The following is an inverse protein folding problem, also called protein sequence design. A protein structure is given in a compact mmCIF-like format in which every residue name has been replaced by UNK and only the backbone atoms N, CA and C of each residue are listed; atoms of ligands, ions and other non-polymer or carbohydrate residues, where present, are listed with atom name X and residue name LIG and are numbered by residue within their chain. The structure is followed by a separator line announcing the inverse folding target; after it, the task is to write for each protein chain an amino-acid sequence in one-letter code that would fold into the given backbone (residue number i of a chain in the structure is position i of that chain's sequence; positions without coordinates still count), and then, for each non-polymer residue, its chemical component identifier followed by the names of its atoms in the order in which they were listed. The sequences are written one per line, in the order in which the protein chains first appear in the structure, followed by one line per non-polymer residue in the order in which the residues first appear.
data_IF_682090359047
#
_entry.id   IF_682090359047
#
_cell.length_a   1.000
_cell.length_b   1.000
_cell.length_c   1.000
_cell.angle_alpha   90.00
_cell.angle_beta   90.00
_cell.angle_gamma   90.00
#
_symmetry.space_group_name_H-M   'P 1'
#
loop_
_entity.id
_entity.type
_entity.pdbx_description
1 polymer ?
#
# COMPACT_ATOMS: atom_id res chain seq x y z
N UNK A 1 -0.44 -11.70 16.06
CA UNK A 1 0.16 -12.17 14.38
C UNK A 1 0.92 -11.00 13.84
N UNK A 2 2.04 -11.80 13.16
CA UNK A 2 2.93 -10.79 13.33
C UNK A 2 2.97 -10.41 11.40
N UNK A 3 2.88 -9.08 11.06
CA UNK A 3 2.82 -8.53 9.85
C UNK A 3 4.08 -8.05 9.05
N UNK A 4 4.80 -8.42 8.18
CA UNK A 4 5.89 -7.79 7.45
C UNK A 4 5.30 -6.74 6.27
N UNK A 5 5.88 -5.73 6.41
CA UNK A 5 5.38 -4.50 5.61
C UNK A 5 6.77 -4.02 4.95
N UNK A 6 6.42 -4.21 3.73
CA UNK A 6 7.72 -3.40 2.84
C UNK A 6 7.61 -2.47 1.79
N UNK A 7 8.14 -1.38 2.41
CA UNK A 7 8.34 -0.03 1.43
C UNK A 7 9.91 0.31 1.18
N UNK A 8 9.95 -0.12 -0.51
CA UNK A 8 11.27 -0.33 -0.91
C UNK A 8 12.09 1.08 -1.01
N UNK A 9 10.81 2.24 -1.16
CA UNK A 9 11.45 3.65 -1.54
C UNK A 9 10.59 4.39 -0.86
N UNK A 10 11.00 4.39 0.86
CA UNK A 10 10.01 5.46 1.67
C UNK A 10 10.65 6.86 1.76
N UNK A 11 9.98 7.94 1.97
CA UNK A 11 10.17 9.01 2.05
C UNK A 11 10.05 9.39 3.37
N UNK A 12 10.34 10.81 3.42
CA UNK A 12 9.98 12.08 4.39
C UNK A 12 8.31 12.38 3.53
N UNK A 13 7.43 12.48 4.32
CA UNK A 13 6.40 13.23 3.68
C UNK A 13 5.80 14.44 4.37
N UNK A 14 6.40 15.99 3.74
CA UNK A 14 6.34 17.30 4.24
C UNK A 14 5.03 17.26 3.50
N UNK A 15 3.96 18.30 4.38
CA UNK A 15 3.17 18.83 4.20
C UNK A 15 3.53 20.29 4.76
N UNK A 16 2.96 21.32 3.31
CA UNK A 16 3.03 22.66 3.37
C UNK A 16 1.38 23.19 3.22
N UNK A 17 0.82 23.70 4.35
CA UNK A 17 -0.77 23.92 3.90
C UNK A 17 -0.33 25.78 3.78
N UNK A 18 -0.98 25.96 2.94
CA UNK A 18 -1.04 27.63 2.49
C UNK A 18 -2.48 28.43 2.37
N UNK A 19 -2.66 29.05 2.35
CA UNK A 19 -4.33 29.42 2.15
C UNK A 19 -4.05 29.53 0.70
N UNK A 20 -3.09 30.32 -0.06
CA UNK A 20 -3.00 30.47 -1.59
C UNK A 20 -1.35 29.71 -1.55
N UNK A 21 -0.93 29.39 -3.32
CA UNK A 21 0.10 28.64 -3.40
C UNK A 21 0.08 29.90 -4.87
N UNK A 22 1.29 30.78 -4.72
CA UNK A 22 1.50 31.56 -5.58
C UNK A 22 2.75 31.43 -6.42
N UNK A 23 2.89 31.98 -7.74
CA UNK A 23 4.25 30.99 -8.69
C UNK A 23 4.90 32.33 -8.69
N UNK A 24 6.44 32.09 -8.98
CA UNK A 24 7.40 33.25 -9.28
C UNK A 24 7.57 34.06 -7.64
N UNK A 25 6.90 33.55 -6.90
CA UNK A 25 7.14 34.72 -5.65
C UNK A 25 7.75 33.60 -4.31
N UNK A 26 7.93 34.47 -2.72
CA UNK A 26 7.74 33.25 -2.02
C UNK A 26 6.94 33.00 -1.15
N UNK A 27 7.05 31.90 -1.17
CA UNK A 27 5.99 31.27 -0.21
C UNK A 27 6.08 30.83 1.36
N UNK A 28 5.32 31.42 1.87
CA UNK A 28 6.33 31.38 3.64
C UNK A 28 4.73 30.67 4.34
N UNK A 29 5.59 29.07 4.74
CA UNK A 29 4.75 28.42 5.41
C UNK A 29 4.87 28.38 7.05
N UNK A 30 3.84 28.42 7.73
CA UNK A 30 4.28 28.37 9.42
C UNK A 30 3.67 27.55 10.07
N UNK A 31 3.51 26.29 9.76
CA UNK A 31 3.35 24.72 10.34
C UNK A 31 3.84 24.01 9.09
N UNK A 32 4.80 23.09 9.51
CA UNK A 32 5.42 22.21 8.65
C UNK A 32 5.23 20.44 9.20
N UNK A 33 4.33 20.40 8.55
CA UNK A 33 3.79 18.56 8.99
C UNK A 33 4.79 17.83 8.10
N UNK A 34 5.69 17.05 9.23
CA UNK A 34 6.28 15.94 8.55
C UNK A 34 6.21 14.30 9.42
N UNK A 35 6.07 12.97 8.55
CA UNK A 35 5.69 12.10 8.62
C UNK A 35 6.62 11.02 7.78
N UNK A 36 6.51 9.88 8.56
CA UNK A 36 7.20 8.86 7.62
C UNK A 36 6.81 8.67 6.65
N UNK A 37 6.92 8.27 5.65
CA UNK A 37 6.16 8.44 4.16
C UNK A 37 6.46 7.32 3.37
N UNK A 38 5.34 6.80 2.53
CA UNK A 38 6.03 5.69 1.61
C UNK A 38 4.21 4.45 1.80
N UNK A 39 3.58 3.77 0.76
CA UNK A 39 2.55 3.31 0.90
C UNK A 39 3.03 2.18 1.80
N UNK A 40 3.72 1.45 1.84
CA UNK A 40 3.66 0.37 3.04
C UNK A 40 3.87 1.12 4.16
N UNK A 41 4.43 2.34 4.35
CA UNK A 41 4.21 2.24 6.11
C UNK A 41 3.31 2.78 6.22
N UNK A 42 2.42 3.65 5.15
CA UNK A 42 0.99 3.56 5.63
C UNK A 42 -0.08 2.75 5.73
N UNK A 43 0.26 1.39 5.31
CA UNK A 43 0.21 0.04 5.83
C UNK A 43 0.55 -0.49 7.31
N UNK A 44 1.31 -0.06 7.32
CA UNK A 44 2.36 -0.23 8.59
C UNK A 44 1.15 0.60 9.49
N UNK A 45 0.64 1.51 9.59
CA UNK A 45 0.26 2.78 10.74
C UNK A 45 -1.16 2.41 10.51
N UNK A 46 -1.68 2.12 9.68
CA UNK A 46 -3.01 1.43 9.51
C UNK A 46 -3.25 -0.16 10.59
N UNK A 47 -2.27 -1.09 10.23
CA UNK A 47 -2.49 -2.02 10.77
C UNK A 47 -1.91 -2.07 12.67
N UNK A 48 -1.31 -1.43 12.87
CA UNK A 48 -1.19 -1.29 13.97
C UNK A 48 -2.27 -0.49 14.76
N UNK A 49 -2.99 0.44 14.16
CA UNK A 49 -4.62 0.90 14.42
C UNK A 49 -5.16 -0.42 14.53
N UNK A 50 -5.23 -0.96 13.81
CA UNK A 50 -6.22 -2.54 13.87
C UNK A 50 -5.66 -3.35 14.56
N UNK A 51 -4.46 -2.96 15.89
CA UNK A 51 -3.92 -4.10 16.74
C UNK A 51 -3.51 -5.46 16.49
N UNK A 52 -2.83 -5.42 15.12
CA UNK A 52 -1.32 -5.94 14.07
C UNK A 52 -0.17 -5.98 14.99
N UNK A 53 0.45 -6.95 15.11
CA UNK A 53 2.22 -6.75 15.56
C UNK A 53 2.55 -6.34 14.10
N UNK A 54 3.59 -5.18 13.91
CA UNK A 54 4.18 -4.84 12.42
C UNK A 54 5.37 -4.94 12.77
N UNK A 55 5.89 -5.36 11.31
CA UNK A 55 7.59 -5.16 11.49
C UNK A 55 7.41 -4.60 10.02
N UNK A 56 7.71 -3.10 9.96
CA UNK A 56 8.28 -2.85 9.00
C UNK A 56 9.75 -2.66 8.44
N UNK A 57 9.86 -2.92 7.41
CA UNK A 57 11.38 -2.88 6.38
C UNK A 57 11.54 -2.14 5.06
N UNK A 58 12.91 -2.25 4.35
CA UNK A 58 12.66 -1.68 3.11
C UNK A 58 13.85 -0.42 3.25
N UNK A 59 14.53 0.08 2.20
CA UNK A 59 16.02 0.60 2.16
C UNK A 59 15.85 1.93 2.85
N UNK A 60 17.18 2.41 3.46
CA UNK A 60 17.02 3.49 4.40
C UNK A 60 18.30 4.13 4.80
N UNK A 61 18.89 5.27 5.18
CA UNK A 61 19.68 6.20 5.27
C UNK A 61 20.26 6.81 6.59
N UNK A 62 21.30 7.16 6.65
CA UNK A 62 21.71 7.04 7.51
C UNK A 62 20.93 9.02 8.55
N UNK A 63 20.64 9.60 7.58
CA UNK A 63 20.07 10.78 7.38
C UNK A 63 17.82 10.68 8.05
N UNK A 64 17.51 11.00 6.85
CA UNK A 64 15.98 10.89 6.84
C UNK A 64 15.47 9.24 6.72
N UNK A 65 16.22 8.64 6.18
CA UNK A 65 15.78 7.15 6.64
C UNK A 65 16.27 6.49 8.25
N UNK A 66 17.14 7.40 8.84
CA UNK A 66 16.96 7.17 10.68
C UNK A 66 15.70 8.15 11.35
N UNK A 67 15.23 9.40 10.53
CA UNK A 67 13.98 10.16 11.25
C UNK A 67 12.93 9.04 10.57
N UNK A 68 12.96 8.31 9.44
CA UNK A 68 12.01 7.79 9.57
C UNK A 68 11.84 6.35 10.16
N UNK A 69 13.12 5.65 10.97
CA UNK A 69 13.18 4.96 12.14
C UNK A 69 12.79 5.47 13.00
N UNK A 70 12.71 6.49 13.61
CA UNK A 70 12.17 7.30 14.60
C UNK A 70 11.16 7.69 14.82
N UNK A 71 10.57 8.11 13.41
CA UNK A 71 9.23 8.19 13.72
C UNK A 71 8.15 6.65 13.49
N UNK A 72 8.69 6.08 13.06
CA UNK A 72 8.15 4.49 13.30
C UNK A 72 8.08 4.24 14.47
N UNK A 73 9.17 3.99 15.83
CA UNK A 73 8.93 3.57 17.02
C UNK A 73 8.62 4.86 17.76
N UNK A 74 7.84 6.05 17.50
CA UNK A 74 7.32 6.88 18.26
C UNK A 74 5.73 6.59 17.65
N UNK A 75 5.63 5.56 16.96
CA UNK A 75 3.90 5.11 16.62
C UNK A 75 4.38 4.05 16.96
N UNK A 76 5.42 3.39 17.85
CA UNK A 76 5.35 1.68 18.76
C UNK A 76 4.93 0.55 17.44
N UNK A 77 5.63 0.96 15.77
CA UNK A 77 5.96 0.02 15.51
C UNK A 77 7.71 -0.14 15.06
N UNK A 78 7.74 -1.78 14.91
CA UNK A 78 9.04 -2.05 14.72
C UNK A 78 9.65 -2.08 13.51
N UNK A 79 10.93 -2.26 13.38
CA UNK A 79 11.43 -1.86 11.81
C UNK A 79 12.80 -2.12 11.90
N UNK A 80 12.99 -2.87 10.68
CA UNK A 80 14.47 -3.23 10.32
C UNK A 80 14.78 -2.89 8.86
N UNK A 81 15.47 -1.77 8.59
CA UNK A 81 15.50 -1.14 7.38
C UNK A 81 16.91 -1.72 7.03
N UNK A 82 17.26 -2.08 5.80
CA UNK A 82 18.99 -1.98 4.97
C UNK A 82 19.07 -0.61 4.54
N UNK A 83 20.36 -1.01 5.43
CA UNK A 83 21.19 0.64 5.56
C UNK A 83 21.54 0.92 3.83
N UNK A 84 21.93 2.05 3.66
CA UNK A 84 21.78 2.72 2.35
C UNK A 84 23.09 3.55 2.23
N UNK A 85 23.82 3.73 1.09
CA UNK A 85 24.64 4.80 0.54
C UNK A 85 23.87 5.92 -0.09
N UNK A 86 22.84 5.85 -0.70
CA UNK A 86 21.99 6.43 -1.14
C UNK A 86 21.41 7.66 0.00
N UNK A 87 20.58 7.93 -0.77
CA UNK A 87 19.75 9.35 0.08
C UNK A 87 18.47 9.34 -0.01
N UNK A 88 18.02 8.86 1.16
CA UNK A 88 16.11 8.71 1.79
C UNK A 88 15.63 10.08 0.93
N UNK A 89 14.32 9.88 0.34
CA UNK A 89 13.69 10.71 -0.57
C UNK A 89 12.44 11.68 0.32
N UNK A 90 12.49 12.79 0.20
CA UNK A 90 11.70 13.74 0.95
C UNK A 90 10.05 13.32 -0.41
N UNK A 91 8.65 13.37 -0.19
CA UNK A 91 8.02 13.90 -1.21
C UNK A 91 6.98 15.55 -0.39
N UNK A 92 7.29 16.08 -1.00
CA UNK A 92 5.85 17.24 -0.45
C UNK A 92 4.84 17.49 -1.02
N UNK A 93 4.22 17.29 -0.23
CA UNK A 93 2.62 18.55 -0.32
C UNK A 93 2.40 19.68 -0.41
N UNK A 94 1.87 20.20 -0.98
CA UNK A 94 1.56 21.63 -0.80
C UNK A 94 -0.05 21.57 -1.17
N UNK A 95 -0.64 22.25 0.34
CA UNK A 95 -1.97 21.94 -0.02
C UNK A 95 -2.62 23.51 0.22
N UNK A 96 -2.86 23.68 -0.68
CA UNK A 96 -3.82 25.52 -1.17
C UNK A 96 -5.37 25.17 -1.52
N UNK A 97 -6.32 26.16 -1.45
CA UNK A 97 -7.19 26.82 -2.17
C UNK A 97 -7.93 25.25 -2.22
N UNK A 98 -7.84 24.28 -1.48
CA UNK A 98 -8.78 22.66 -1.66
C UNK A 98 -8.10 21.83 -2.38
N UNK A 99 -7.32 22.42 -2.68
CA UNK A 99 -6.38 21.57 -3.75
C UNK A 99 -5.39 21.26 -3.32
N UNK A 100 -4.19 20.26 -3.52
CA UNK A 100 -2.84 19.03 -3.57
C UNK A 100 -2.28 19.48 -4.78
N UNK A 101 -0.54 20.00 -4.79
CA UNK A 101 0.29 20.11 -5.30
C UNK A 101 1.19 18.94 -4.82
N UNK A 102 1.65 17.92 -5.76
CA UNK A 102 2.66 17.05 -5.06
C UNK A 102 4.14 17.36 -6.03
N UNK A 103 5.50 17.34 -5.29
CA UNK A 103 6.60 17.24 -5.22
C UNK A 103 7.44 16.05 -5.19
N UNK A 104 7.05 15.20 -6.08
CA UNK A 104 7.84 13.73 -5.86
C UNK A 104 9.36 13.50 -6.13
N UNK A 105 10.52 13.52 -4.92
CA UNK A 105 11.81 13.06 -5.59
C UNK A 105 11.91 11.66 -5.98
N UNK A 106 12.82 11.40 -6.88
CA UNK A 106 12.89 9.73 -7.59
C UNK A 106 13.29 8.90 -5.87
N UNK A 107 13.73 8.96 -5.21
CA UNK A 107 14.72 8.27 -4.26
C UNK A 107 15.78 8.26 -4.44
N UNK A 108 16.81 7.23 -3.89
CA UNK A 108 17.97 6.60 -4.07
C UNK A 108 18.15 5.90 -5.48
N UNK A 109 19.10 6.02 -5.25
CA UNK A 109 20.17 4.74 -6.31
C UNK A 109 20.56 3.30 -5.37
N UNK A 110 19.88 2.70 -5.57
CA UNK A 110 20.24 1.28 -4.59
C UNK A 110 21.66 0.26 -5.38
N UNK A 111 22.88 0.10 -4.49
CA UNK A 111 23.73 -0.62 -5.09
C UNK A 111 23.41 -2.40 -4.86
N UNK A 112 23.88 -3.01 -6.26
CA UNK A 112 23.65 -4.61 -6.08
C UNK A 112 23.82 -4.44 -4.87
N UNK A 113 25.07 -4.41 -3.94
CA UNK A 113 25.12 -5.30 -2.64
C UNK A 113 23.94 -4.94 -1.71
N UNK A 114 23.81 -3.46 -1.90
CA UNK A 114 22.80 -2.93 -1.18
C UNK A 114 21.26 -3.96 -0.91
N UNK A 115 20.89 -4.46 -2.36
CA UNK A 115 20.13 -5.38 -2.68
C UNK A 115 19.89 -6.51 -2.62
N UNK A 116 21.56 -7.42 -2.59
CA UNK A 116 21.91 -8.83 -2.04
C UNK A 116 21.69 -9.07 -0.77
N UNK A 117 22.31 -7.90 -0.06
CA UNK A 117 21.74 -7.18 2.03
C UNK A 117 20.51 -7.42 2.05
N UNK A 118 19.49 -6.75 1.62
CA UNK A 118 18.31 -6.52 1.75
C UNK A 118 17.03 -8.03 1.90
N UNK A 119 17.53 -8.78 0.23
CA UNK A 119 17.17 -9.86 0.21
C UNK A 119 17.44 -10.97 1.20
N UNK A 120 19.15 -11.02 2.34
CA UNK A 120 19.55 -11.93 3.04
C UNK A 120 18.38 -11.51 4.53
N UNK A 121 18.20 -10.02 4.80
CA UNK A 121 17.77 -9.54 5.56
C UNK A 121 16.10 -10.15 5.71
N UNK A 122 15.36 -9.54 4.55
CA UNK A 122 14.19 -10.21 4.07
C UNK A 122 13.90 -11.58 4.29
N UNK A 123 14.26 -12.55 3.59
CA UNK A 123 14.79 -14.24 4.03
C UNK A 123 14.50 -14.25 5.90
N UNK A 124 15.59 -13.70 6.63
CA UNK A 124 15.68 -13.61 8.02
C UNK A 124 14.54 -13.22 8.44
N UNK A 125 13.65 -12.68 8.01
CA UNK A 125 12.46 -11.85 8.67
C UNK A 125 11.04 -12.77 8.20
N UNK A 126 11.19 -13.34 7.55
CA UNK A 126 9.90 -14.55 6.97
C UNK A 126 9.23 -15.28 8.68
N UNK A 127 10.24 -15.59 9.16
CA UNK A 127 10.26 -16.71 10.29
C UNK A 127 9.47 -16.61 11.67
N UNK A 128 9.58 -14.81 11.48
CA UNK A 128 8.83 -14.11 12.55
C UNK A 128 7.32 -13.56 11.97
N UNK A 129 7.16 -13.70 10.88
CA UNK A 129 5.70 -13.28 10.27
C UNK A 129 4.57 -14.15 9.45
N UNK A 130 3.27 -13.44 9.58
CA UNK A 130 2.85 -14.76 8.95
C UNK A 130 2.45 -14.27 7.63
N UNK A 131 1.76 -12.91 7.26
CA UNK A 131 1.62 -12.63 6.01
C UNK A 131 2.83 -11.18 5.30
N UNK A 132 3.21 -10.90 4.69
CA UNK A 132 3.57 -9.84 3.88
C UNK A 132 3.11 -9.07 3.02
N UNK A 133 2.77 -7.74 3.39
CA UNK A 133 2.07 -6.09 2.38
C UNK A 133 3.59 -6.04 1.72
N UNK A 134 3.63 -5.64 0.10
CA UNK A 134 4.68 -5.34 -0.06
C UNK A 134 3.62 -3.69 -1.20
N UNK A 135 4.01 -2.81 -0.84
CA UNK A 135 3.64 -1.61 -1.03
C UNK A 135 4.65 -0.62 -1.56
N UNK A 136 4.10 -0.09 -2.96
CA UNK A 136 4.95 1.74 -3.48
C UNK A 136 5.94 1.41 -4.50
N UNK A 137 7.09 2.24 -4.82
CA UNK A 137 7.32 1.71 -6.28
C UNK A 137 8.93 1.24 -6.07
N UNK A 138 9.40 0.61 -7.17
CA UNK A 138 10.74 0.41 -6.52
C UNK A 138 11.97 1.82 -6.67
N UNK A 139 12.56 1.91 -5.47
CA UNK A 139 14.21 2.70 -6.01
C UNK A 139 14.67 2.17 -7.72
N UNK A 140 15.22 3.41 -7.85
CA UNK A 140 16.48 3.18 -8.94
C UNK A 140 17.83 2.18 -8.31
N UNK A 141 18.17 1.41 -9.62
CA UNK A 141 19.33 0.41 -9.13
C UNK A 141 18.37 -0.89 -9.27
N UNK A 142 17.58 -1.08 -8.63
CA UNK A 142 16.63 -2.58 -8.18
C UNK A 142 15.95 -3.21 -9.99
N UNK A 143 15.99 -4.24 -10.67
CA UNK A 143 15.33 -4.50 -11.64
C UNK A 143 13.84 -4.53 -11.25
N UNK A 144 13.34 -4.14 -12.47
CA UNK A 144 11.40 -4.59 -12.53
C UNK A 144 11.07 -5.56 -11.45
N UNK A 145 12.07 -6.86 -11.98
CA UNK A 145 11.89 -8.35 -11.76
C UNK A 145 11.91 -8.71 -9.98
N UNK A 146 12.49 -7.31 -9.25
CA UNK A 146 12.96 -7.62 -7.69
C UNK A 146 11.37 -7.64 -6.72
N UNK A 147 10.34 -7.51 -7.38
CA UNK A 147 8.93 -7.55 -6.17
C UNK A 147 8.84 -8.84 -6.83
N UNK A 148 9.01 -10.03 -8.05
CA UNK A 148 8.56 -11.38 -8.52
C UNK A 148 9.97 -12.09 -7.47
N UNK A 149 10.96 -11.60 -7.14
CA UNK A 149 11.73 -12.03 -6.25
C UNK A 149 11.49 -12.38 -4.58
N UNK A 150 11.12 -11.48 -4.40
CA UNK A 150 10.51 -11.46 -3.57
C UNK A 150 9.46 -12.30 -2.71
N UNK A 151 8.76 -11.86 -4.06
CA UNK A 151 7.48 -13.37 -3.85
C UNK A 151 7.81 -14.46 -4.15
N UNK A 152 8.94 -14.97 -4.66
CA UNK A 152 9.03 -16.27 -4.88
C UNK A 152 10.03 -16.97 -3.46
N UNK A 153 10.53 -15.91 -3.06
CA UNK A 153 11.48 -16.38 -1.78
C UNK A 153 10.54 -16.89 -0.44
N UNK A 154 9.21 -15.51 -0.43
CA UNK A 154 8.43 -15.80 -0.18
C UNK A 154 7.07 -17.04 0.40
N UNK A 155 7.18 -17.38 -1.01
CA UNK A 155 6.00 -18.52 -1.76
C UNK A 155 6.80 -19.75 -1.34
N UNK A 156 8.07 -19.84 -1.45
CA UNK A 156 8.95 -20.59 -0.87
C UNK A 156 8.76 -21.50 0.64
N UNK A 157 8.03 -20.06 1.33
CA UNK A 157 7.72 -20.04 3.43
C UNK A 157 6.69 -20.41 3.37
N UNK A 158 5.43 -20.19 2.12
CA UNK A 158 4.45 -20.48 1.99
C UNK A 158 3.45 -19.07 2.86
N UNK A 159 4.23 -18.28 2.75
CA UNK A 159 4.09 -16.77 3.34
C UNK A 159 2.32 -16.19 2.10
N UNK A 160 1.60 -15.68 2.59
CA UNK A 160 0.62 -15.16 2.28
C UNK A 160 1.08 -13.42 1.58
N UNK A 161 1.13 -13.11 0.20
CA UNK A 161 1.73 -11.92 -0.34
C UNK A 161 0.84 -11.13 -0.77
N UNK A 162 0.09 -9.92 0.18
CA UNK A 162 -0.41 -8.78 -0.76
C UNK A 162 0.67 -7.58 -0.89
N UNK A 163 0.28 -7.57 -2.37
CA UNK A 163 0.68 -6.94 -3.63
C UNK A 163 0.06 -5.73 -3.96
N UNK A 164 0.87 -4.69 -3.59
CA UNK A 164 0.26 -2.92 -4.27
C UNK A 164 1.49 -2.45 -5.06
N UNK A 165 1.58 -2.36 -6.27
CA UNK A 165 2.41 -1.41 -7.22
C UNK A 165 1.62 -1.54 -8.41
N UNK A 166 2.70 -0.76 -9.41
CA UNK A 166 1.75 -0.26 -10.50
C UNK A 166 3.07 -0.10 -11.19
N UNK A 167 2.29 -0.23 -12.79
CA UNK A 167 2.98 0.17 -14.31
C UNK A 167 3.84 -1.41 -14.17
N UNK A 168 5.28 -0.85 -14.79
CA UNK A 168 6.38 -1.87 -15.06
C UNK A 168 6.86 -3.34 -13.87
N UNK A 169 6.63 -2.97 -12.82
CA UNK A 169 6.99 -3.89 -11.74
C UNK A 169 5.96 -4.65 -11.61
N UNK A 170 4.47 -4.19 -11.58
CA UNK A 170 3.62 -5.40 -11.66
C UNK A 170 3.30 -6.30 -12.94
N UNK A 171 3.72 -5.35 -13.80
CA UNK A 171 3.61 -6.24 -15.17
C UNK A 171 4.67 -7.63 -14.99
N UNK A 172 5.94 -7.18 -14.42
CA UNK A 172 7.02 -8.14 -14.60
C UNK A 172 6.48 -9.50 -13.37
N UNK A 173 5.91 -9.07 -11.99
CA UNK A 173 5.06 -10.14 -11.59
C UNK A 173 4.30 -11.07 -12.02
N UNK A 174 3.19 -10.19 -12.78
CA UNK A 174 2.14 -10.75 -13.52
C UNK A 174 2.86 -11.77 -14.72
N UNK A 175 3.90 -11.60 -15.14
CA UNK A 175 4.70 -11.76 -16.31
C UNK A 175 5.52 -13.18 -15.54
N UNK A 176 5.41 -13.27 -14.01
CA UNK A 176 6.57 -14.29 -13.30
C UNK A 176 5.46 -15.51 -12.77
N UNK A 177 6.30 -16.70 -12.83
CA UNK A 177 5.13 -18.26 -12.62
C UNK A 177 4.89 -17.93 -11.14
N UNK A 178 6.25 -16.99 -10.23
CA UNK A 178 5.30 -17.18 -8.86
C UNK A 178 4.86 -15.40 -8.68
N UNK A 179 3.61 -15.79 -8.30
CA UNK A 179 2.66 -14.99 -7.97
C UNK A 179 2.38 -14.40 -6.25
N UNK A 180 1.47 -13.42 -6.51
CA UNK A 180 1.23 -13.00 -4.75
C UNK A 180 -0.09 -13.49 -4.54
N UNK A 181 -0.20 -13.82 -3.30
CA UNK A 181 -1.90 -14.61 -2.82
C UNK A 181 -2.69 -13.11 -3.37
N UNK A 182 -2.41 -11.79 -2.99
CA UNK A 182 -3.26 -11.01 -3.36
C UNK A 182 -2.80 -9.95 -4.48
N UNK A 183 -3.00 -8.96 -5.11
CA UNK A 183 -3.11 -7.67 -6.01
C UNK A 183 -4.20 -6.66 -5.64
N UNK A 184 -4.15 -5.82 -5.51
CA UNK A 184 -5.47 -4.57 -5.65
C UNK A 184 -5.07 -3.37 -6.39
N UNK A 185 -4.80 -3.60 -7.71
CA UNK A 185 -5.27 -2.49 -8.62
C UNK A 185 -6.52 -1.63 -8.69
N UNK A 186 -6.27 -0.47 -9.46
CA UNK A 186 -7.65 0.50 -9.83
C UNK A 186 -8.13 0.19 -11.11
N UNK A 187 -9.04 0.68 -11.58
CA UNK A 187 -9.46 0.24 -13.12
C UNK A 187 -8.51 0.85 -13.97
N UNK A 188 -8.36 1.82 -13.71
CA UNK A 188 -6.87 2.53 -14.74
C UNK A 188 -5.12 1.89 -14.75
N UNK A 189 -5.08 1.15 -13.79
CA UNK A 189 -3.73 0.27 -13.68
C UNK A 189 -4.43 -1.12 -14.38
N UNK A 190 -5.72 -1.39 -14.03
CA UNK A 190 -6.18 -2.50 -15.68
C UNK A 190 -6.16 -2.53 -16.64
N UNK A 191 -7.15 -1.16 -16.89
CA UNK A 191 -6.80 -0.60 -18.39
C UNK A 191 -5.58 -0.70 -19.35
N UNK A 192 -4.59 -0.31 -17.99
CA UNK A 192 -2.87 0.46 -18.75
C UNK A 192 -2.36 -1.54 -18.82
N UNK A 193 -2.57 -2.05 -17.71
CA UNK A 193 -2.20 -3.51 -17.77
C UNK A 193 -2.69 -4.89 -19.01
N UNK A 194 -3.80 -4.56 -19.74
CA UNK A 194 -4.26 -5.42 -20.51
C UNK A 194 -4.46 -4.56 -21.63
N UNK A 195 -4.17 -3.06 -21.65
CA UNK A 195 -4.34 -2.55 -23.07
C UNK A 195 -5.81 -2.64 -23.93
N UNK A 196 -6.67 -2.46 -22.62
CA UNK A 196 -7.57 -2.74 -23.43
C UNK A 196 -8.76 -1.50 -22.13
N UNK A 197 -9.83 -0.93 -22.49
CA UNK A 197 -10.45 0.01 -21.65
C UNK A 197 -11.09 -1.17 -20.69
N UNK A 198 -11.33 -0.92 -19.64
CA UNK A 198 -11.98 -1.57 -18.16
C UNK A 198 -12.64 -0.91 -17.58
N UNK A 199 -14.16 -1.51 -17.89
CA UNK A 199 -15.45 -0.55 -16.69
C UNK A 199 -15.71 -2.07 -15.72
N UNK A 200 -16.79 -1.50 -15.56
CA UNK A 200 -18.02 -2.13 -14.17
C UNK A 200 -18.56 -3.08 -15.13
N UNK A 201 -19.09 -2.88 -16.24
CA UNK A 201 -19.84 -3.85 -17.22
C UNK A 201 -18.97 -4.86 -17.77
N UNK A 202 -17.84 -4.72 -17.49
CA UNK A 202 -16.95 -6.03 -18.26
C UNK A 202 -15.69 -6.23 -17.47
N UNK A 203 -15.56 -5.68 -16.78
CA UNK A 203 -14.76 -6.28 -15.34
C UNK A 203 -14.68 -7.50 -15.05
N UNK A 204 -15.73 -8.32 -14.85
CA UNK A 204 -15.95 -9.95 -14.83
C UNK A 204 -15.27 -10.64 -15.65
N UNK A 205 -15.35 -10.29 -16.36
CA UNK A 205 -14.65 -10.77 -18.56
C UNK A 205 -12.86 -10.41 -17.91
N UNK A 206 -12.75 -9.32 -18.08
CA UNK A 206 -11.21 -8.19 -17.71
C UNK A 206 -10.26 -9.14 -16.63
N UNK A 207 -11.15 -9.56 -15.14
CA UNK A 207 -10.28 -10.56 -14.20
C UNK A 207 -10.33 -12.01 -14.62
N UNK A 208 -10.76 -12.39 -15.77
CA UNK A 208 -10.76 -14.36 -16.27
C UNK A 208 -9.50 -13.88 -16.99
N UNK A 209 -8.46 -13.09 -18.05
CA UNK A 209 -7.24 -12.44 -18.36
C UNK A 209 -6.67 -13.75 -17.81
N UNK A 210 -5.91 -14.84 -18.82
CA UNK A 210 -4.52 -15.52 -18.55
C UNK A 210 -3.83 -14.72 -17.51
N UNK A 211 -3.13 -13.63 -17.84
CA UNK A 211 -2.60 -12.69 -17.01
C UNK A 211 -2.46 -13.39 -15.75
N UNK A 212 -3.63 -13.09 -15.11
CA UNK A 212 -4.09 -13.26 -13.64
C UNK A 212 -3.71 -15.02 -13.24
N UNK A 213 -3.44 -15.60 -13.83
CA UNK A 213 -3.46 -17.26 -13.44
C UNK A 213 -2.33 -17.52 -12.13
N UNK A 214 -2.81 -18.20 -11.34
CA UNK A 214 -1.85 -18.07 -10.31
C UNK A 214 -2.68 -17.26 -9.06
N UNK A 215 -3.13 -16.43 -9.11
CA UNK A 215 -3.40 -15.20 -8.11
C UNK A 215 -4.71 -15.86 -7.68
N UNK A 216 -4.60 -15.64 -6.27
CA UNK A 216 -5.88 -16.10 -5.48
C UNK A 216 -6.96 -15.22 -5.71
N UNK A 217 -6.41 -13.83 -4.95
CA UNK A 217 -7.52 -12.78 -4.98
C UNK A 217 -6.84 -11.44 -5.81
N UNK A 218 -8.17 -11.19 -6.39
CA UNK A 218 -7.49 -10.04 -7.35
C UNK A 218 -8.85 -8.77 -6.74
N UNK A 219 -8.29 -7.51 -6.53
CA UNK A 219 -9.16 -6.53 -5.83
C UNK A 219 -9.26 -5.46 -6.19
N UNK A 220 -10.14 -5.09 -7.13
CA UNK A 220 -10.46 -3.51 -7.88
C UNK A 220 -10.78 -2.55 -7.03
N UNK A 221 -10.26 -1.95 -6.66
CA UNK A 221 -10.85 -0.48 -5.80
C UNK A 221 -10.97 0.41 -7.02
N UNK A 222 -12.62 1.01 -6.93
CA UNK A 222 -13.32 1.61 -7.77
C UNK A 222 -13.71 3.19 -6.80
N UNK A 223 -12.88 3.42 -6.08
CA UNK A 223 -13.33 4.71 -5.67
C UNK A 223 -14.39 4.60 -4.66
N UNK A 224 -15.25 5.81 -4.69
CA UNK A 224 -16.61 6.06 -4.27
C UNK A 224 -17.40 4.99 -4.31
N UNK A 225 -17.86 3.64 -5.49
CA UNK A 225 -18.28 2.93 -5.71
C UNK A 225 -17.37 1.81 -4.69
N UNK A 226 -16.58 1.53 -4.02
CA UNK A 226 -16.36 0.56 -3.31
C UNK A 226 -15.27 -0.54 -4.07
N UNK A 227 -15.61 -1.64 -3.96
CA UNK A 227 -14.76 -2.52 -4.74
C UNK A 227 -15.51 -3.64 -5.80
N UNK A 228 -14.87 -4.51 -6.49
CA UNK A 228 -14.87 -5.26 -6.98
C UNK A 228 -13.99 -6.40 -6.73
N UNK A 229 -14.01 -7.50 -6.47
CA UNK A 229 -13.18 -8.80 -5.82
C UNK A 229 -13.53 -10.24 -7.15
N UNK A 230 -12.35 -10.38 -7.53
CA UNK A 230 -12.48 -12.40 -8.07
C UNK A 230 -11.52 -12.28 -6.73
N UNK A 231 -12.23 -13.38 -5.83
CA UNK A 231 -11.14 -14.87 -5.17
C UNK A 231 -11.59 -16.25 -5.79
N UNK A 232 -10.52 -16.60 -6.22
CA UNK A 232 -10.25 -17.99 -6.41
C UNK A 232 -11.05 -17.73 -7.84
N UNK A 233 -12.42 -18.62 -8.08
CA UNK A 233 -13.39 -18.71 -9.19
C UNK A 233 -14.81 -17.91 -8.76
N UNK A 234 -14.87 -16.91 -7.64
CA UNK A 234 -15.75 -16.27 -6.99
C UNK A 234 -15.50 -14.68 -7.30
N UNK A 235 -16.58 -14.38 -7.98
CA UNK A 235 -17.00 -12.84 -7.50
C UNK A 235 -17.31 -12.33 -7.14
N UNK A 236 -16.85 -11.22 -6.28
CA UNK A 236 -17.59 -10.22 -5.40
C UNK A 236 -17.56 -8.51 -5.44
N UNK A 237 -19.22 -8.57 -5.03
CA UNK A 237 -19.52 -6.51 -5.08
C UNK A 237 -19.35 -6.10 -3.88
N UNK A 238 -18.56 -5.20 -3.64
CA UNK A 238 -18.73 -4.69 -1.99
C UNK A 238 -19.02 -3.13 -2.54
N UNK A 239 -20.10 -2.68 -1.85
CA UNK A 239 -20.83 -1.38 -2.45
C UNK A 239 -20.17 -0.73 -0.83
N UNK A 240 -20.30 0.38 -1.16
CA UNK A 240 -20.20 1.45 0.42
C UNK A 240 -21.04 2.50 0.32
N UNK A 241 -21.42 2.78 1.88
CA UNK A 241 -22.20 3.98 1.65
C UNK A 241 -21.45 5.16 1.53
N UNK A 242 -22.42 6.53 1.17
CA UNK A 242 -21.30 7.78 0.93
C UNK A 242 -20.92 7.90 2.21
N UNK A 243 -19.43 8.99 2.41
CA UNK A 243 -18.89 9.39 3.53
C UNK A 243 -18.52 10.62 3.26
N UNK A 244 -18.57 11.61 4.45
CA UNK A 244 -17.62 12.91 4.31
C UNK A 244 -16.17 12.68 4.44
N UNK A 245 -15.98 13.03 2.91
CA UNK A 245 -14.14 12.65 2.45
C UNK A 245 -13.49 13.89 3.37
N UNK A 246 -12.17 13.86 3.74
CA UNK A 246 -11.63 14.76 3.93
C UNK A 246 -10.20 14.69 3.36
N UNK A 247 -9.66 13.89 3.37
CA UNK A 247 -8.49 13.24 2.22
C UNK A 247 -8.55 12.09 1.94
N UNK A 248 -8.49 11.57 0.75
CA UNK A 248 -8.51 9.91 0.13
C UNK A 248 -7.88 10.06 -0.47
N UNK A 249 -6.20 10.70 0.48
CA UNK A 249 -4.70 9.59 0.03
C UNK A 249 -4.74 8.64 1.15
N UNK A 250 -3.86 7.84 0.22
CA UNK A 250 -3.48 6.67 1.49
C UNK A 250 -4.74 5.36 2.15
N UNK A 251 -6.31 6.25 1.36
CA UNK A 251 -7.35 4.73 1.20
C UNK A 251 -7.13 3.80 0.60
N UNK A 252 -6.47 3.76 -0.29
CA UNK A 252 -5.84 2.67 -0.90
C UNK A 252 -4.69 1.48 -0.16
N UNK A 253 -4.06 2.22 0.50
CA UNK A 253 -3.19 1.74 1.53
C UNK A 253 -3.68 1.25 2.79
N UNK A 254 -5.07 1.89 3.10
CA UNK A 254 -5.53 1.28 4.17
C UNK A 254 -6.58 0.13 3.76
N UNK A 255 -6.82 -0.21 2.43
CA UNK A 255 -7.32 -1.48 2.13
C UNK A 255 -6.40 -2.58 2.04
N UNK A 256 -5.07 -2.27 1.44
CA UNK A 256 -4.09 -2.86 1.63
C UNK A 256 -4.10 -3.54 3.30
N UNK A 257 -4.18 -2.89 3.92
CA UNK A 257 -3.74 -3.17 5.36
C UNK A 257 -5.24 -4.17 5.89
N UNK A 258 -6.78 -3.73 5.86
CA UNK A 258 -7.36 -4.45 6.01
C UNK A 258 -7.12 -5.57 5.43
N UNK A 259 -7.17 -5.60 3.98
CA UNK A 259 -7.20 -6.91 3.26
C UNK A 259 -6.06 -8.42 4.49
N UNK A 260 -4.55 -7.71 4.14
CA UNK A 260 -3.50 -8.25 4.57
C UNK A 260 -3.56 -8.73 6.34
N UNK A 261 -4.76 -7.96 6.71
CA UNK A 261 -5.03 -7.94 8.13
C UNK A 261 -6.09 -9.34 8.36
N UNK A 262 -7.51 -9.19 7.56
CA UNK A 262 -8.69 -10.12 7.38
C UNK A 262 -7.98 -11.63 7.29
N UNK A 263 -6.98 -11.69 5.85
CA UNK A 263 -6.71 -12.87 5.44
C UNK A 263 -5.74 -13.72 6.74
N UNK A 264 -4.89 -12.40 7.21
CA UNK A 264 -3.97 -13.12 8.39
C UNK A 264 -4.60 -13.57 9.78
N UNK A 265 -5.84 -12.86 9.58
CA UNK A 265 -6.98 -13.59 10.70
C UNK A 265 -7.80 -15.07 10.83
N UNK A 266 -7.42 -15.66 9.10
CA UNK A 266 -8.41 -16.32 8.85
C UNK A 266 -9.79 -15.66 8.68
N UNK A 267 -10.42 -14.83 8.30
CA UNK A 267 -11.68 -14.20 8.10
C UNK A 267 -11.99 -14.59 7.08
N UNK A 268 -13.65 -14.77 7.11
CA UNK A 268 -14.49 -14.94 5.38
C UNK A 268 -14.18 -14.19 4.78
N UNK A 269 -14.02 -14.54 3.31
CA UNK A 269 -13.61 -13.67 2.37
C UNK A 269 -14.71 -12.14 2.60
N UNK A 270 -15.54 -12.32 2.80
CA UNK A 270 -16.61 -11.24 3.18
C UNK A 270 -16.47 -10.20 3.97
N UNK A 271 -15.99 -11.02 5.12
CA UNK A 271 -15.55 -10.30 6.35
C UNK A 271 -13.87 -9.37 5.97
N UNK A 272 -13.26 -10.02 5.33
CA UNK A 272 -12.12 -9.70 4.71
C UNK A 272 -12.33 -8.41 4.00
N UNK A 273 -13.03 -8.45 2.73
CA UNK A 273 -13.26 -7.50 1.78
C UNK A 273 -14.11 -5.99 2.82
N UNK A 274 -15.39 -6.62 3.43
CA UNK A 274 -15.77 -5.57 4.37
C UNK A 274 -14.60 -4.65 5.29
N UNK A 275 -13.96 -5.19 5.83
CA UNK A 275 -12.96 -4.78 6.80
C UNK A 275 -11.91 -4.26 6.12
N UNK A 276 -11.24 -4.41 4.88
CA UNK A 276 -10.76 -3.73 3.96
C UNK A 276 -11.53 -2.16 3.68
N UNK A 277 -12.73 -2.39 2.93
CA UNK A 277 -13.29 -1.28 2.45
C UNK A 277 -13.81 -0.28 3.59
N UNK A 278 -13.97 -0.32 5.39
CA UNK A 278 -14.00 0.40 5.93
C UNK A 278 -12.67 0.65 6.77
N UNK A 279 -11.87 0.33 6.05
CA UNK A 279 -10.34 0.57 6.38
C UNK A 279 -10.20 1.96 5.68
N UNK A 280 -10.23 1.86 4.12
CA UNK A 280 -9.74 2.65 3.18
C UNK A 280 -11.27 4.02 3.52
N UNK A 281 -12.46 3.67 3.63
CA UNK A 281 -13.58 4.49 3.99
C UNK A 281 -12.62 5.54 5.38
N UNK A 282 -12.39 4.87 6.23
CA UNK A 282 -12.02 5.61 7.81
C UNK A 282 -10.88 6.40 7.71
N UNK A 283 -9.69 6.05 6.69
CA UNK A 283 -8.30 6.90 6.18
C UNK A 283 -9.06 7.89 5.64
N UNK A 284 -10.35 7.88 4.61
CA UNK A 284 -10.59 9.43 3.79
C UNK A 284 -11.51 10.28 4.68
N UNK A 285 -11.83 9.68 5.86
CA UNK A 285 -12.28 10.76 6.75
C UNK A 285 -11.44 11.69 7.93
N UNK A 286 -9.87 11.00 7.91
CA UNK A 286 -8.81 11.62 8.50
C UNK A 286 -8.32 12.72 7.79
N UNK A 287 -7.66 13.69 8.48
CA UNK A 287 -6.26 14.43 7.76
C UNK A 287 -4.96 13.81 7.37
N UNK A 288 -4.50 13.04 7.96
CA UNK A 288 -3.57 12.49 8.48
C UNK A 288 -3.60 11.10 7.51
N UNK A 289 -2.56 10.86 6.61
CA UNK A 289 -2.77 10.02 5.55
C UNK A 289 -2.06 8.48 6.43
N UNK A 290 -2.74 7.26 5.94
CA UNK A 290 -1.95 6.10 6.68
C UNK A 290 -2.76 6.02 7.75
N UNK A 291 -3.60 6.46 8.31
CA UNK A 291 -4.16 6.44 9.68
C UNK A 291 -5.65 6.22 9.78
N UNK A 292 -6.10 5.63 10.87
CA UNK A 292 -8.21 5.45 11.15
C UNK A 292 -8.34 5.66 12.24
N UNK A 293 -9.79 6.26 12.47
CA UNK A 293 -10.38 6.29 13.79
C UNK A 293 -11.25 4.92 13.77
N UNK A 294 -10.89 3.91 14.68
CA UNK A 294 -11.59 3.24 15.00
C UNK A 294 -12.79 3.21 15.26
N UNK A 295 -13.46 4.25 16.22
CA UNK A 295 -14.34 4.38 16.81
C UNK A 295 -15.67 4.17 16.01
N UNK A 296 -15.64 4.51 14.59
CA UNK A 296 -16.66 4.08 13.68
C UNK A 296 -16.48 2.62 12.80
N UNK A 297 -15.75 2.19 13.49
CA UNK A 297 -15.24 0.87 12.31
C UNK A 297 -16.60 -0.31 12.22
N UNK A 298 -17.05 -0.60 13.60
CA UNK A 298 -18.24 -1.48 13.27
C UNK A 298 -19.69 -1.14 13.04
N UNK A 299 -20.03 0.49 13.10
CA UNK A 299 -21.07 0.97 12.85
C UNK A 299 -20.47 1.28 11.21
N UNK A 300 -20.00 1.35 10.29
CA UNK A 300 -19.50 0.76 9.15
C UNK A 300 -18.98 -0.46 8.37
N UNK A 301 -18.71 -1.28 9.00
CA UNK A 301 -18.25 -2.81 8.70
C UNK A 301 -20.14 -3.42 8.85
N UNK A 302 -20.73 -2.85 9.36
CA UNK A 302 -22.29 -3.28 9.16
C UNK A 302 -23.18 -2.64 8.40
N UNK A 303 -22.71 -1.41 7.68
CA UNK A 303 -23.54 -1.10 6.77
C UNK A 303 -23.18 -1.69 5.40
N UNK A 304 -21.76 -2.34 5.50
CA UNK A 304 -21.16 -2.74 3.93
C UNK A 304 -22.31 -4.18 3.82
N UNK A 305 -22.37 -4.15 2.48
CA UNK A 305 -23.17 -5.52 1.66
C UNK A 305 -21.66 -5.71 0.88
N UNK A 306 -21.34 -7.05 1.01
CA UNK A 306 -20.67 -8.08 0.31
C UNK A 306 -22.14 -8.67 -0.75
N UNK A 307 -21.79 -8.70 -2.17
CA UNK A 307 -22.38 -9.53 -2.87
C UNK A 307 -21.98 -10.57 -4.10
N UNK A 308 -22.06 -11.97 -3.66
CA UNK A 308 -21.44 -12.97 -4.33
C UNK A 308 -22.00 -12.83 -5.87
N UNK A 309 -21.60 -12.56 -6.95
CA UNK A 309 -21.84 -12.47 -8.09
C UNK A 309 -21.61 -13.51 -9.34
#
# INVERSE_FOLDING_TARGET
MSILTVTLNPAIDISYPLEAFHLNTVNRVAQVGKTAGGKGLNVSRVLKELGAEVLATGFADDILGAEIVENLKGEGIDSRFTKISGKTRNCIAILHEGHQTEILEKGPQILRQEAEEFIDNFKAMLSEVEAIAISGSLPDGLQETFYSELIAIANKQEKTVVLDCSGRSLEAVLKNPHKPSVIKPNLEELTDLLGKEVTLENIKESLQDGLFNGIEWIVVSLGKEGVFAKVSNDFYRVQIPKIDVVNPVGSGDATVAGLVYGISQNETVENTLKGANVCGMLNAQEAKTGYINRTNYQALFDQLKVEKI
#
